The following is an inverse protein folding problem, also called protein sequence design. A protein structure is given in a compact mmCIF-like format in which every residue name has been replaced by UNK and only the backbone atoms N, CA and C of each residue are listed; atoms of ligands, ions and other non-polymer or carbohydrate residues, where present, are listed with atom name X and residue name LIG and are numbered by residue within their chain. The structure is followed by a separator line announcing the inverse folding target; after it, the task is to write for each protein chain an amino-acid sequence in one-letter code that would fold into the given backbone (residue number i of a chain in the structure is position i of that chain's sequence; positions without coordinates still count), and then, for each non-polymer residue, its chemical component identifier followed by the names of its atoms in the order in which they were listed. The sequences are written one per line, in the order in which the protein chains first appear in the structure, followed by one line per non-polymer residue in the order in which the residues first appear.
data_IF_091213639516
#
_entry.id   IF_091213639516
#
_cell.length_a   1.000
_cell.length_b   1.000
_cell.length_c   1.000
_cell.angle_alpha   90.00
_cell.angle_beta   90.00
_cell.angle_gamma   90.00
#
_symmetry.space_group_name_H-M   'P 1'
#
loop_
_entity.id
_entity.type
_entity.pdbx_description
1 polymer ?
#
# COMPACT_ATOMS: atom_id res chain seq x y z
N UNK A 1 23.09 -25.18 -69.73
CA UNK A 1 23.63 -24.85 -68.32
C UNK A 1 23.75 -22.99 -68.27
N UNK A 2 22.84 -22.77 -67.13
CA UNK A 2 22.86 -21.29 -66.94
C UNK A 2 22.29 -21.67 -65.54
N UNK A 3 22.51 -22.01 -64.70
CA UNK A 3 21.98 -21.58 -63.10
C UNK A 3 21.93 -20.10 -62.57
N UNK A 4 21.24 -19.28 -63.04
CA UNK A 4 20.90 -18.00 -61.97
C UNK A 4 20.71 -18.15 -60.38
N UNK A 5 21.36 -18.20 -59.58
CA UNK A 5 21.51 -18.00 -58.43
C UNK A 5 21.19 -16.84 -57.83
N UNK A 6 19.67 -16.62 -57.61
CA UNK A 6 19.24 -15.20 -56.79
C UNK A 6 19.67 -15.99 -55.72
N UNK A 7 20.79 -15.37 -54.50
CA UNK A 7 21.02 -15.40 -53.07
C UNK A 7 20.31 -13.68 -52.38
N UNK A 8 19.68 -13.67 -52.68
CA UNK A 8 18.96 -12.75 -51.54
C UNK A 8 19.18 -12.79 -49.77
N UNK A 9 20.52 -12.30 -49.38
CA UNK A 9 20.70 -11.89 -48.10
C UNK A 9 19.67 -11.38 -47.73
N UNK A 10 18.71 -12.16 -46.81
CA UNK A 10 17.86 -10.72 -45.91
C UNK A 10 19.03 -10.15 -44.79
N UNK A 11 19.00 -8.68 -44.76
CA UNK A 11 19.65 -7.87 -43.99
C UNK A 11 18.87 -8.34 -42.84
N UNK A 12 19.30 -8.19 -42.00
CA UNK A 12 18.54 -7.85 -40.53
C UNK A 12 18.33 -6.42 -40.11
N UNK A 13 16.55 -6.57 -39.72
CA UNK A 13 16.02 -5.27 -40.19
C UNK A 13 16.43 -4.51 -38.77
N UNK A 14 17.53 -3.59 -39.21
CA UNK A 14 18.28 -2.84 -38.24
C UNK A 14 17.40 -1.67 -36.91
N UNK A 15 16.11 -1.67 -37.75
CA UNK A 15 14.85 -0.90 -37.21
C UNK A 15 14.04 -1.37 -36.27
N UNK A 16 13.91 -2.25 -36.62
CA UNK A 16 13.71 -3.66 -36.14
C UNK A 16 14.26 -3.75 -34.81
N UNK A 17 15.46 -4.50 -34.60
CA UNK A 17 15.86 -4.58 -33.69
C UNK A 17 16.66 -3.13 -32.39
N UNK A 18 16.28 -2.07 -32.86
CA UNK A 18 16.43 -0.68 -32.34
C UNK A 18 15.07 -0.39 -31.30
N UNK A 19 14.43 -0.76 -32.30
CA UNK A 19 12.94 -0.28 -31.73
C UNK A 19 12.54 -1.70 -30.29
N UNK A 20 12.91 -2.89 -30.81
CA UNK A 20 12.70 -3.69 -29.48
C UNK A 20 13.65 -3.61 -28.29
N UNK A 21 14.94 -2.93 -28.53
CA UNK A 21 15.58 -2.94 -27.61
C UNK A 21 14.98 -1.43 -26.82
N UNK A 22 14.49 -0.29 -27.66
CA UNK A 22 14.25 0.73 -26.98
C UNK A 22 12.52 0.35 -25.82
N UNK A 23 11.52 -0.50 -26.61
CA UNK A 23 10.07 -1.00 -26.00
C UNK A 23 11.05 -1.63 -25.19
N UNK A 24 12.07 -2.72 -24.83
CA UNK A 24 12.18 -3.50 -23.42
C UNK A 24 12.93 -2.65 -22.70
N UNK A 25 13.95 -1.31 -22.69
CA UNK A 25 14.19 -0.74 -21.68
C UNK A 25 13.28 0.23 -21.13
N UNK A 26 12.16 0.98 -22.21
CA UNK A 26 10.78 1.63 -21.44
C UNK A 26 10.44 1.07 -20.52
N UNK A 27 9.70 -0.58 -21.24
CA UNK A 27 9.37 -1.36 -19.78
C UNK A 27 9.90 -1.84 -18.78
N UNK A 28 10.77 -1.71 -18.89
CA UNK A 28 11.74 -2.15 -17.73
C UNK A 28 11.84 -0.74 -16.83
N UNK A 29 11.78 0.34 -17.63
CA UNK A 29 11.86 1.39 -16.29
C UNK A 29 10.44 1.75 -15.74
N UNK A 30 9.03 0.95 -16.39
CA UNK A 30 8.21 1.61 -16.13
C UNK A 30 7.92 0.56 -15.18
N UNK A 31 8.12 -0.70 -14.80
CA UNK A 31 8.28 -1.71 -13.85
C UNK A 31 8.66 -1.26 -12.83
N UNK A 32 10.06 -0.76 -12.55
CA UNK A 32 11.17 -0.26 -11.29
C UNK A 32 10.34 0.89 -11.13
N UNK A 33 9.58 1.90 -11.70
CA UNK A 33 8.73 3.16 -10.94
C UNK A 33 7.31 2.72 -10.99
N UNK A 34 6.71 1.95 -11.05
CA UNK A 34 6.01 1.04 -10.98
C UNK A 34 5.75 0.64 -9.23
N UNK A 35 7.06 -0.21 -8.98
CA UNK A 35 7.06 -0.72 -7.86
C UNK A 35 7.60 -0.06 -6.49
N UNK A 36 8.38 1.23 -6.85
CA UNK A 36 8.57 2.02 -6.11
C UNK A 36 7.38 2.61 -5.73
N UNK A 37 6.49 3.05 -6.87
CA UNK A 37 5.62 3.79 -6.17
C UNK A 37 4.59 2.85 -5.06
N UNK A 38 4.58 1.36 -5.09
CA UNK A 38 4.04 0.28 -4.85
C UNK A 38 4.54 0.45 -2.96
N UNK A 39 5.74 0.85 -2.96
CA UNK A 39 6.67 0.53 -1.96
C UNK A 39 6.44 1.69 -1.01
N UNK A 40 6.42 3.47 -1.76
CA UNK A 40 5.77 4.30 -1.23
C UNK A 40 4.71 4.36 -0.40
N UNK A 41 3.43 3.67 -0.98
CA UNK A 41 2.06 3.29 -0.73
C UNK A 41 2.19 2.67 0.29
N UNK A 42 3.08 1.62 0.51
CA UNK A 42 2.58 0.71 1.38
C UNK A 42 3.62 1.35 2.88
N UNK A 43 4.52 2.06 2.55
CA UNK A 43 5.26 2.40 3.94
C UNK A 43 4.30 3.78 4.36
N UNK A 44 3.72 4.45 3.61
CA UNK A 44 2.82 5.47 3.99
C UNK A 44 1.51 4.97 4.64
N UNK A 45 1.13 3.69 4.25
CA UNK A 45 -0.20 2.82 4.65
C UNK A 45 1.13 2.90 6.70
N UNK A 46 1.76 1.97 6.60
CA UNK A 46 2.40 1.42 7.48
C UNK A 46 2.89 2.70 8.94
N UNK A 47 3.26 3.75 8.15
CA UNK A 47 3.60 4.84 9.06
C UNK A 47 2.21 5.30 9.76
N UNK A 48 1.03 5.45 8.22
CA UNK A 48 -0.56 6.20 9.25
C UNK A 48 -1.05 5.34 10.31
N UNK A 49 -0.70 3.77 10.01
CA UNK A 49 -1.24 3.17 11.39
C UNK A 49 -0.64 2.73 12.26
N UNK A 50 0.58 2.79 12.28
CA UNK A 50 1.82 2.99 13.55
C UNK A 50 1.13 4.60 14.24
N UNK A 51 1.08 5.38 13.66
CA UNK A 51 0.86 7.01 14.05
C UNK A 51 -0.76 6.97 14.61
N UNK A 52 -1.49 6.24 13.84
CA UNK A 52 -3.17 5.79 14.82
C UNK A 52 -2.90 4.96 16.24
N UNK A 53 -2.01 3.72 15.75
CA UNK A 53 -2.05 2.68 16.98
C UNK A 53 -1.40 3.57 18.31
N UNK A 54 -0.75 4.20 17.81
CA UNK A 54 0.32 5.44 19.32
C UNK A 54 -1.33 6.53 19.50
N UNK A 55 -1.85 7.13 18.74
CA UNK A 55 -2.93 7.84 19.44
C UNK A 55 -3.51 6.88 20.09
N UNK A 56 -4.62 6.29 19.78
CA UNK A 56 -5.33 5.23 20.64
C UNK A 56 -4.57 5.24 21.68
N UNK A 57 -3.18 4.19 22.24
CA UNK A 57 -2.84 4.45 23.21
C UNK A 57 -2.18 5.52 24.20
N UNK A 58 -2.20 6.72 23.66
CA UNK A 58 -1.70 8.25 24.10
C UNK A 58 -3.01 8.47 24.65
N UNK A 59 -4.72 8.14 24.09
CA UNK A 59 -5.67 8.11 24.32
C UNK A 59 -6.22 7.28 25.98
N UNK A 60 -5.69 6.15 25.52
CA UNK A 60 -5.60 5.36 26.59
C UNK A 60 -4.75 5.55 27.74
N UNK A 61 -3.88 5.86 27.75
CA UNK A 61 -2.83 6.29 29.15
C UNK A 61 -3.40 7.41 29.52
N UNK A 62 -4.30 8.64 29.11
CA UNK A 62 -4.19 9.44 29.44
C UNK A 62 -6.07 9.59 30.14
N UNK A 63 -6.85 8.79 29.58
CA UNK A 63 -7.94 8.17 30.16
C UNK A 63 -8.24 7.21 31.19
N UNK A 64 -7.19 6.27 31.05
CA UNK A 64 -7.28 5.33 32.04
C UNK A 64 -6.77 5.72 33.63
N UNK A 65 -6.46 6.16 34.17
CA UNK A 65 -6.20 6.96 35.40
C UNK A 65 -7.88 6.99 36.27
N UNK A 66 -8.83 7.75 35.32
CA UNK A 66 -9.85 8.22 35.56
C UNK A 66 -10.30 7.35 35.99
N UNK A 67 -10.52 6.44 34.68
CA UNK A 67 -11.50 5.32 34.89
C UNK A 67 -11.58 4.25 35.89
N UNK A 68 -10.03 3.82 35.91
CA UNK A 68 -9.31 2.88 36.78
C UNK A 68 -9.98 3.27 38.27
N UNK A 69 -10.42 4.17 38.49
CA UNK A 69 -10.82 5.10 39.98
C UNK A 69 -12.24 4.73 39.84
N UNK A 70 -12.60 4.68 38.73
CA UNK A 70 -14.39 4.37 38.51
C UNK A 70 -15.11 6.22 38.30
N UNK A 71 -14.16 6.88 38.02
CA UNK A 71 -14.80 8.06 37.01
C UNK A 71 -15.50 7.76 36.07
N UNK A 72 -16.56 8.82 35.66
CA UNK A 72 -16.89 8.59 34.22
C UNK A 72 -16.03 9.54 33.86
N UNK A 73 -15.85 9.94 32.01
CA UNK A 73 -15.29 10.77 31.10
C UNK A 73 -16.35 11.40 30.92
N UNK A 74 -17.10 12.63 31.41
CA UNK A 74 -17.44 13.37 30.96
C UNK A 74 -17.13 14.47 29.56
N UNK A 75 -18.07 14.95 28.69
CA UNK A 75 -17.95 15.58 27.66
C UNK A 75 -17.19 16.86 27.68
N UNK A 76 -16.26 17.29 28.84
CA UNK A 76 -15.68 18.10 29.41
C UNK A 76 -14.00 17.38 29.89
N UNK A 77 -14.10 16.17 29.86
CA UNK A 77 -12.63 15.39 30.60
C UNK A 77 -11.51 15.97 29.24
N UNK A 78 -10.78 17.09 29.65
CA UNK A 78 -9.71 17.90 29.03
C UNK A 78 -8.91 17.01 28.09
N UNK A 79 -8.64 17.05 26.86
CA UNK A 79 -7.90 16.15 26.20
C UNK A 79 -8.74 15.13 25.62
N UNK A 80 -9.36 14.42 25.39
CA UNK A 80 -10.19 13.71 25.02
C UNK A 80 -11.08 14.18 23.24
N UNK A 81 -11.78 15.03 23.47
CA UNK A 81 -11.98 16.37 22.47
C UNK A 81 -10.93 16.06 21.13
N UNK A 82 -10.00 16.65 21.71
CA UNK A 82 -9.07 16.83 20.84
C UNK A 82 -8.32 15.37 20.37
N UNK A 83 -8.28 14.52 21.50
CA UNK A 83 -7.41 13.40 20.98
C UNK A 83 -8.25 12.71 19.76
N UNK A 84 -9.57 12.54 20.05
CA UNK A 84 -10.67 12.03 19.15
C UNK A 84 -10.33 12.75 17.44
N UNK A 85 -10.38 13.90 17.21
CA UNK A 85 -10.51 14.65 16.55
C UNK A 85 -9.03 14.15 15.63
N UNK A 86 -7.75 14.19 16.35
CA UNK A 86 -6.67 13.78 16.08
C UNK A 86 -6.41 12.01 15.38
N UNK A 87 -7.46 10.97 15.83
CA UNK A 87 -7.73 10.01 15.40
C UNK A 87 -8.47 9.78 14.15
N UNK A 88 -9.16 10.72 14.07
CA UNK A 88 -9.94 11.02 13.09
C UNK A 88 -9.38 11.44 11.50
N UNK A 89 -8.89 12.36 12.04
CA UNK A 89 -7.82 12.54 10.91
C UNK A 89 -6.65 11.54 10.28
N UNK A 90 -6.10 10.68 11.52
CA UNK A 90 -5.22 9.29 10.91
C UNK A 90 -6.14 8.63 10.66
N UNK A 91 -7.41 8.36 10.95
CA UNK A 91 -8.26 7.25 10.02
C UNK A 91 -8.05 7.60 8.54
N UNK A 92 -8.66 8.87 8.14
CA UNK A 92 -8.99 9.58 7.02
C UNK A 92 -7.99 9.31 6.23
N UNK A 93 -6.65 9.49 6.50
CA UNK A 93 -5.17 9.34 5.89
C UNK A 93 -4.63 7.89 5.80
N UNK A 94 -5.11 7.12 6.67
CA UNK A 94 -4.87 5.88 6.55
C UNK A 94 -5.71 5.15 5.35
N UNK A 95 -7.13 5.79 5.80
CA UNK A 95 -8.47 5.19 4.59
C UNK A 95 -7.72 5.32 3.44
N UNK A 96 -7.64 6.87 2.27
CA UNK A 96 -6.68 7.47 1.91
C UNK A 96 -5.68 7.03 0.90
N UNK A 97 -4.74 6.12 1.75
CA UNK A 97 -3.52 5.92 1.54
C UNK A 97 -3.78 4.20 1.01
N UNK A 98 -4.55 3.48 2.12
CA UNK A 98 -5.28 2.21 1.57
C UNK A 98 -5.56 2.18 0.30
N UNK A 99 -6.84 3.01 0.05
CA UNK A 99 -7.46 3.33 -1.29
C UNK A 99 -6.55 3.34 -2.34
N UNK A 100 -5.28 4.70 -2.56
CA UNK A 100 -4.20 4.61 -3.39
C UNK A 100 -3.69 3.23 -3.56
N UNK A 101 -2.66 3.04 -2.64
CA UNK A 101 -2.71 1.35 -2.54
C UNK A 101 -3.08 0.23 -3.53
N UNK A 102 -4.77 0.05 -3.24
CA UNK A 102 -5.40 -0.51 -3.75
C UNK A 102 -5.93 -0.76 -5.69
N UNK A 103 -5.69 0.59 -5.60
CA UNK A 103 -6.23 1.31 -6.72
C UNK A 103 -4.45 1.08 -7.89
N UNK A 104 -3.78 0.78 -7.03
CA UNK A 104 -2.19 0.32 -7.91
C UNK A 104 -1.98 -0.79 -7.77
N UNK A 105 -2.23 -1.38 -6.81
CA UNK A 105 -1.80 -2.87 -7.05
C UNK A 105 -3.15 -4.01 -6.87
N UNK A 106 -4.26 -4.02 -7.92
CA UNK A 106 -5.23 -4.25 -7.94
C UNK A 106 -5.09 -6.31 -8.22
N UNK A 107 -4.18 -6.88 -7.87
CA UNK A 107 -4.33 -8.02 -7.81
C UNK A 107 -4.43 -9.28 -6.43
N UNK A 108 -5.32 -9.87 -6.83
CA UNK A 108 -5.42 -10.52 -5.40
C UNK A 108 -5.25 -10.31 -3.48
N UNK A 109 -5.25 -8.99 -3.18
CA UNK A 109 -5.04 -8.78 -1.72
C UNK A 109 -6.94 -8.48 -1.61
N UNK A 110 -6.88 -8.56 -0.43
CA UNK A 110 -8.06 -8.63 0.05
C UNK A 110 -7.89 -7.43 1.53
N UNK A 111 -8.87 -6.36 1.74
CA UNK A 111 -8.25 -5.51 2.92
C UNK A 111 -8.98 -6.15 3.95
N UNK A 112 -7.48 -6.70 5.52
CA UNK A 112 -8.29 -7.11 6.51
C UNK A 112 -9.46 -6.34 7.01
N UNK A 113 -10.44 -6.50 7.64
CA UNK A 113 -11.83 -5.98 8.19
C UNK A 113 -10.99 -5.56 9.00
N UNK A 114 -10.29 -5.66 10.07
CA UNK A 114 -9.77 -5.13 11.62
C UNK A 114 -8.58 -3.97 11.44
N UNK A 115 -7.47 -3.87 10.32
CA UNK A 115 -7.12 -2.74 9.77
C UNK A 115 -7.17 -2.17 8.57
N UNK A 116 -7.10 -2.57 7.91
CA UNK A 116 -7.58 -2.44 6.70
C UNK A 116 -5.87 -2.89 5.63
N UNK A 117 -5.36 -3.47 5.92
CA UNK A 117 -4.50 -3.81 5.21
C UNK A 117 -4.31 -4.89 4.97
N UNK A 118 -3.77 -4.49 3.12
CA UNK A 118 -4.05 -5.80 2.21
C UNK A 118 -3.36 -7.07 2.54
N UNK A 119 -3.71 -7.97 2.00
CA UNK A 119 -3.42 -9.44 2.74
C UNK A 119 -3.35 -10.18 1.57
N UNK A 120 -2.29 -10.79 1.35
CA UNK A 120 -2.45 -11.95 0.31
C UNK A 120 -3.55 -12.93 0.38
N UNK A 121 -4.22 -13.24 -0.92
CA UNK A 121 -5.35 -14.35 -0.84
C UNK A 121 -4.75 -15.74 -0.81
N UNK A 122 -5.07 -16.28 0.83
CA UNK A 122 -4.51 -17.53 1.02
C UNK A 122 -3.89 -17.31 1.88
N UNK A 123 -3.86 -16.06 2.83
CA UNK A 123 -3.46 -15.91 3.83
C UNK A 123 -4.05 -16.50 5.16
N UNK A 124 -3.90 -17.32 5.89
CA UNK A 124 -4.96 -17.41 7.44
C UNK A 124 -5.22 -16.32 8.75
N UNK A 125 -4.09 -15.09 8.60
CA UNK A 125 -3.77 -14.24 9.61
C UNK A 125 -3.12 -12.57 8.41
N UNK A 126 -3.55 -11.52 9.12
CA UNK A 126 -3.34 -10.51 8.74
C UNK A 126 -1.72 -10.15 8.93
N UNK A 127 -0.56 -10.36 8.62
CA UNK A 127 0.42 -10.00 8.68
C UNK A 127 0.55 -8.52 9.49
N UNK A 128 -0.36 -7.99 9.50
CA UNK A 128 -0.09 -6.33 10.24
C UNK A 128 -0.81 -6.30 12.00
N UNK A 129 -1.54 -7.09 11.85
CA UNK A 129 -2.11 -7.15 12.76
C UNK A 129 -2.44 -8.02 13.84
N UNK A 130 -2.50 -9.59 13.13
CA UNK A 130 -2.32 -10.96 13.57
C UNK A 130 -4.21 -11.48 13.56
N UNK A 131 -5.31 -10.33 12.85
CA UNK A 131 -6.65 -10.43 12.68
C UNK A 131 -6.53 -12.18 11.64
N UNK A 132 -7.37 -12.90 12.06
CA UNK A 132 -7.88 -13.81 11.35
C UNK A 132 -8.68 -13.74 9.79
N UNK A 133 -7.99 -13.78 8.50
CA UNK A 133 -8.55 -13.73 7.47
C UNK A 133 -9.48 -14.97 6.61
N UNK A 134 -9.96 -15.67 7.58
CA UNK A 134 -10.93 -16.70 7.39
C UNK A 134 -12.11 -16.55 6.97
#
# INVERSE_FOLDING_TARGET
MAKSHQGGVVMPDWKSLKDKAMAAVNSAAQEVDHQLTLTNLRSQVTQAQAELDKAYQQLGQAVYPSLSQGQSLDPQFVGVAPAVAHIDILRQRLQSAQQALRDEDPVSRTPCPSCGALVDAGDKFCGQCGHGMR
#
